data_IF_762463088984
#
_entry.id   IF_762463088984
#
_cell.length_a   1.000
_cell.length_b   1.000
_cell.length_c   1.000
_cell.angle_alpha   90.00
_cell.angle_beta   90.00
_cell.angle_gamma   90.00
#
_symmetry.space_group_name_H-M   'P 1'
#
loop_
_entity.id
_entity.type
_entity.pdbx_description
1 polymer ?
#
# COMPACT_ATOMS: atom_id res chain seq x y z
N UNK A 1 -17.40 -14.63 1.08
CA UNK A 1 -16.59 -16.07 0.58
C UNK A 1 -16.28 -16.97 0.92
N UNK A 2 -16.54 -18.45 0.55
CA UNK A 2 -16.35 -19.63 0.93
C UNK A 2 -14.40 -18.87 0.72
N UNK A 3 -13.70 -19.61 1.71
CA UNK A 3 -12.46 -19.59 1.96
C UNK A 3 -11.99 -20.89 0.03
N UNK A 4 -10.57 -20.33 -0.38
CA UNK A 4 -10.97 -20.65 -1.74
C UNK A 4 -10.00 -22.14 -1.75
N UNK A 5 -10.43 -22.90 -1.12
CA UNK A 5 -9.45 -24.52 -0.53
C UNK A 5 -9.08 -25.33 -1.67
N UNK A 6 -9.78 -25.49 -2.82
CA UNK A 6 -8.98 -25.82 -3.97
C UNK A 6 -8.13 -25.05 -5.08
N UNK A 7 -7.99 -23.64 -4.63
CA UNK A 7 -7.13 -23.00 -5.31
C UNK A 7 -6.07 -22.65 -4.76
N UNK A 8 -6.06 -23.06 -3.26
CA UNK A 8 -4.38 -22.55 -2.01
C UNK A 8 -4.46 -24.24 -2.57
N UNK A 9 -4.76 -25.18 -2.00
CA UNK A 9 -4.24 -26.69 -1.84
C UNK A 9 -3.26 -26.74 -3.63
N UNK A 10 -4.07 -26.32 -4.81
CA UNK A 10 -3.42 -26.09 -6.02
C UNK A 10 -2.15 -25.34 -5.72
N UNK A 11 -2.40 -24.21 -5.48
CA UNK A 11 -0.79 -23.81 -4.73
C UNK A 11 0.18 -24.36 -4.09
N UNK A 12 -0.06 -24.77 -3.26
CA UNK A 12 0.46 -26.23 -1.87
C UNK A 12 1.02 -27.19 -2.74
N UNK A 13 0.60 -27.66 -3.66
CA UNK A 13 0.93 -28.88 -4.61
C UNK A 13 2.18 -28.55 -5.42
N UNK A 14 1.97 -27.15 -6.33
CA UNK A 14 2.63 -26.70 -6.99
C UNK A 14 3.91 -26.11 -6.23
N UNK A 15 3.74 -25.57 -5.24
CA UNK A 15 4.96 -24.92 -4.59
C UNK A 15 5.94 -25.72 -3.59
N UNK A 16 5.17 -26.93 -3.07
CA UNK A 16 5.94 -28.56 -2.75
C UNK A 16 7.02 -28.46 -3.14
N UNK A 17 7.20 -27.96 -4.64
CA UNK A 17 8.25 -28.67 -5.58
C UNK A 17 9.30 -27.34 -5.73
N UNK A 18 8.76 -25.82 -5.25
CA UNK A 18 9.62 -24.89 -5.09
C UNK A 18 10.64 -25.13 -3.89
N UNK A 19 12.29 -24.81 -4.12
CA UNK A 19 13.38 -24.98 -3.49
C UNK A 19 12.83 -24.47 -2.26
N UNK A 20 12.58 -23.43 -1.82
CA UNK A 20 12.23 -22.51 -1.01
C UNK A 20 11.43 -22.62 -0.16
N UNK A 21 10.40 -23.99 -0.94
CA UNK A 21 9.15 -24.19 0.46
C UNK A 21 9.36 -25.68 0.35
N UNK A 22 10.02 -26.48 -0.30
CA UNK A 22 10.44 -27.58 -0.30
C UNK A 22 10.57 -28.13 1.27
N UNK A 23 9.34 -29.26 1.58
CA UNK A 23 9.59 -29.70 3.10
C UNK A 23 9.02 -28.58 4.30
N UNK A 24 8.40 -27.57 3.42
CA UNK A 24 7.75 -26.72 4.64
C UNK A 24 6.37 -26.72 4.79
N UNK A 25 5.79 -26.75 3.10
CA UNK A 25 4.54 -26.79 2.68
C UNK A 25 3.60 -28.10 3.37
N UNK A 26 2.57 -28.06 4.12
CA UNK A 26 1.82 -29.59 4.13
C UNK A 26 1.13 -30.32 2.67
N UNK A 27 0.77 -31.42 2.80
CA UNK A 27 0.51 -31.71 1.57
C UNK A 27 -0.84 -31.25 0.63
N UNK A 28 -1.99 -30.89 1.86
CA UNK A 28 -3.23 -29.92 1.97
C UNK A 28 -3.32 -29.47 2.97
N UNK A 29 -4.74 -28.41 2.94
CA UNK A 29 -5.34 -27.65 4.26
C UNK A 29 -6.74 -28.09 3.83
N UNK A 30 -7.17 -28.43 4.89
CA UNK A 30 -8.54 -28.50 5.20
C UNK A 30 -9.78 -27.72 4.97
N UNK A 31 -9.21 -26.23 5.85
CA UNK A 31 -9.86 -25.35 5.85
C UNK A 31 -9.36 -23.68 6.16
N UNK A 32 -9.52 -22.69 6.42
CA UNK A 32 -8.79 -21.31 6.34
C UNK A 32 -7.97 -21.30 8.34
N UNK A 33 -8.36 -21.98 8.97
CA UNK A 33 -7.92 -22.53 10.47
C UNK A 33 -6.61 -23.14 10.60
N UNK A 34 -6.68 -24.27 9.17
CA UNK A 34 -5.83 -25.38 8.90
C UNK A 34 -4.51 -24.64 8.20
N UNK A 35 -5.15 -23.76 7.25
CA UNK A 35 -4.34 -22.76 6.61
C UNK A 35 -3.44 -22.47 7.16
N UNK A 36 -3.59 -21.36 8.38
CA UNK A 36 -3.04 -20.59 8.87
C UNK A 36 -2.16 -21.05 10.09
N UNK A 37 -2.67 -22.35 10.18
CA UNK A 37 -2.03 -23.29 11.57
C UNK A 37 -0.69 -24.05 11.27
N UNK A 38 -0.59 -24.92 9.74
CA UNK A 38 0.34 -25.50 8.99
C UNK A 38 0.96 -25.19 8.19
N UNK A 39 0.70 -23.38 7.85
CA UNK A 39 1.84 -22.94 6.92
C UNK A 39 2.31 -21.79 7.55
N UNK A 40 4.12 -22.27 7.81
CA UNK A 40 4.50 -20.74 8.50
C UNK A 40 4.19 -19.14 7.76
N UNK A 41 4.13 -18.02 8.41
CA UNK A 41 4.46 -17.02 8.10
C UNK A 41 5.88 -16.69 7.32
N UNK A 42 6.04 -16.00 6.71
CA UNK A 42 7.31 -15.12 6.01
C UNK A 42 7.63 -13.81 5.75
N UNK A 43 8.41 -13.53 6.83
CA UNK A 43 8.66 -12.28 6.75
C UNK A 43 9.17 -11.44 5.68
N UNK A 44 9.15 -10.38 5.91
CA UNK A 44 10.63 -9.04 4.67
C UNK A 44 11.68 -9.46 5.13
N UNK A 45 12.09 -10.06 6.18
CA UNK A 45 13.51 -10.38 6.35
C UNK A 45 13.76 -11.36 6.01
N UNK A 46 12.95 -12.36 5.72
CA UNK A 46 13.14 -13.74 5.12
C UNK A 46 13.19 -13.41 3.90
N UNK A 47 12.58 -12.61 3.12
CA UNK A 47 12.20 -12.55 1.76
C UNK A 47 14.02 -11.62 1.45
N UNK A 48 14.31 -10.98 1.82
CA UNK A 48 15.62 -10.09 1.70
C UNK A 48 17.08 -10.88 1.90
N UNK A 49 16.68 -11.60 3.13
CA UNK A 49 17.91 -12.30 3.60
C UNK A 49 18.41 -13.85 2.26
N UNK A 50 16.87 -13.67 1.74
CA UNK A 50 17.22 -15.21 0.79
C UNK A 50 17.72 -14.61 -0.93
N UNK A 51 17.05 -13.27 -1.31
CA UNK A 51 17.42 -12.68 -2.45
C UNK A 51 18.53 -12.32 -2.43
N UNK A 52 19.32 -11.48 -1.20
CA UNK A 52 20.80 -11.55 -1.33
C UNK A 52 22.34 -12.23 -1.08
N UNK A 53 21.41 -13.82 -1.23
CA UNK A 53 22.13 -15.10 -1.58
C UNK A 53 22.36 -15.26 -2.89
N UNK A 54 23.96 -15.84 -3.35
CA UNK A 54 24.27 -15.76 -4.72
C UNK A 54 23.26 -16.68 -5.55
N UNK A 55 22.89 -15.73 -7.08
CA UNK A 55 21.73 -16.18 -7.65
C UNK A 55 20.37 -16.46 -7.24
N UNK A 56 20.45 -15.50 -6.04
CA UNK A 56 18.82 -15.16 -5.29
C UNK A 56 18.41 -16.53 -4.66
N UNK A 57 20.00 -17.20 -4.00
CA UNK A 57 19.07 -18.37 -3.31
C UNK A 57 18.41 -19.06 -3.94
N UNK A 58 17.22 -19.87 -2.89
CA UNK A 58 16.70 -21.04 -3.63
C UNK A 58 14.74 -20.27 -4.54
N UNK A 59 15.12 -18.86 -4.51
CA UNK A 59 14.08 -18.55 -5.78
C UNK A 59 15.01 -18.28 -7.45
N UNK A 60 16.31 -18.86 -7.07
CA UNK A 60 17.29 -18.33 -8.29
C UNK A 60 16.54 -18.93 -9.44
N UNK A 61 16.09 -20.42 -9.27
CA UNK A 61 15.40 -21.56 -10.25
C UNK A 61 14.28 -20.83 -11.22
N UNK A 62 14.41 -19.89 -11.49
CA UNK A 62 13.51 -19.68 -12.54
C UNK A 62 13.71 -18.52 -13.93
N UNK A 63 13.35 -18.35 -14.82
CA UNK A 63 14.20 -17.41 -15.90
C UNK A 63 13.00 -16.33 -15.85
N UNK A 64 13.69 -15.29 -15.27
CA UNK A 64 12.55 -14.12 -15.58
C UNK A 64 13.20 -13.76 -16.69
N UNK A 65 11.60 -12.94 -17.40
CA UNK A 65 12.15 -11.61 -18.50
C UNK A 65 11.93 -10.57 -17.96
N UNK A 66 11.21 -10.41 -16.76
CA UNK A 66 11.58 -8.72 -15.96
C UNK A 66 11.89 -8.85 -14.33
N UNK A 67 12.84 -8.00 -14.15
CA UNK A 67 13.68 -7.90 -12.96
C UNK A 67 13.40 -6.55 -12.91
N UNK A 68 12.59 -6.26 -11.66
CA UNK A 68 12.82 -4.87 -10.70
C UNK A 68 13.18 -4.64 -9.47
N UNK A 69 14.05 -3.59 -8.88
CA UNK A 69 14.30 -3.59 -7.65
C UNK A 69 12.93 -3.01 -7.01
N UNK A 70 13.20 -3.49 -5.39
CA UNK A 70 12.30 -2.81 -4.69
C UNK A 70 13.66 -2.21 -3.50
N UNK A 71 13.57 -1.29 -2.78
CA UNK A 71 14.17 -0.98 -1.58
C UNK A 71 13.04 -1.83 -0.27
N UNK A 72 13.72 -2.74 0.16
CA UNK A 72 13.13 -3.06 1.31
C UNK A 72 14.16 -3.40 1.98
N UNK A 73 14.02 -2.95 3.49
CA UNK A 73 14.83 -2.31 4.66
C UNK A 73 16.73 -2.87 4.82
N UNK A 74 17.07 -2.50 4.09
CA UNK A 74 18.87 -2.72 4.33
C UNK A 74 19.24 -3.18 3.08
N UNK A 75 18.24 -2.30 1.88
CA UNK A 75 18.92 -2.71 0.33
C UNK A 75 17.84 -3.12 -0.60
N UNK A 76 18.70 -2.81 -1.99
CA UNK A 76 18.06 -3.13 -3.36
C UNK A 76 17.67 -4.68 -3.51
N UNK A 77 16.30 -5.21 -3.40
CA UNK A 77 16.04 -6.56 -3.61
C UNK A 77 15.39 -6.51 -5.01
N UNK A 78 15.99 -7.87 -5.79
CA UNK A 78 15.50 -8.06 -6.92
C UNK A 78 13.60 -8.49 -6.74
N UNK A 79 13.35 -8.08 -8.20
CA UNK A 79 11.52 -8.24 -8.05
C UNK A 79 11.39 -9.38 -9.03
N UNK A 80 10.75 -10.48 -9.38
CA UNK A 80 11.22 -10.74 -10.57
C UNK A 80 9.83 -11.43 -11.09
N UNK A 81 9.86 -11.52 -12.33
CA UNK A 81 8.40 -12.23 -13.55
C UNK A 81 8.64 -12.69 -14.46
N UNK A 82 8.07 -13.59 -14.88
CA UNK A 82 8.17 -15.06 -15.83
C UNK A 82 7.38 -14.06 -16.60
N UNK A 83 7.04 -14.44 -17.83
CA UNK A 83 6.36 -14.32 -19.02
C UNK A 83 5.25 -14.36 -18.25
N UNK A 84 4.71 -15.70 -18.38
CA UNK A 84 3.50 -15.98 -17.63
C UNK A 84 2.95 -15.39 -16.20
N UNK A 85 4.05 -14.64 -15.36
CA UNK A 85 3.57 -13.53 -14.01
C UNK A 85 2.92 -12.29 -14.62
N UNK A 86 3.99 -11.65 -16.28
CA UNK A 86 3.21 -11.02 -16.82
C UNK A 86 1.73 -10.76 -17.40
N UNK A 87 1.72 -11.88 -17.82
CA UNK A 87 0.12 -11.76 -19.00
C UNK A 87 -0.75 -12.24 -17.71
N UNK A 88 -0.85 -13.28 -16.32
CA UNK A 88 -1.34 -13.03 -15.82
C UNK A 88 -2.03 -11.61 -15.04
N UNK A 89 -1.15 -10.71 -14.46
CA UNK A 89 -1.22 -9.74 -14.18
C UNK A 89 -2.03 -8.68 -15.01
N UNK A 90 -1.50 -8.79 -16.56
CA UNK A 90 -2.23 -8.02 -17.56
C UNK A 90 -4.13 -8.48 -17.81
N UNK A 91 -4.41 -10.08 -17.39
CA UNK A 91 -5.33 -10.00 -17.58
C UNK A 91 -6.17 -10.37 -16.23
N UNK A 92 -5.42 -9.64 -15.11
CA UNK A 92 -6.09 -9.51 -13.80
C UNK A 92 -6.54 -7.78 -14.35
N UNK A 93 -5.73 -7.23 -14.77
CA UNK A 93 -6.12 -5.61 -14.88
C UNK A 93 -6.90 -5.30 -16.16
N UNK A 94 -7.19 -6.34 -16.83
CA UNK A 94 -7.94 -5.64 -18.55
C UNK A 94 -9.39 -5.80 -17.74
N UNK A 95 -10.30 -6.88 -16.89
CA UNK A 95 -11.40 -6.04 -16.19
C UNK A 95 -11.75 -4.74 -15.60
N UNK A 96 -10.61 -4.40 -14.66
CA UNK A 96 -10.41 -3.47 -14.01
C UNK A 96 -10.58 -2.13 -15.14
N UNK A 97 -9.47 -2.09 -16.22
CA UNK A 97 -9.60 -1.08 -17.33
C UNK A 97 -10.80 -0.78 -17.80
N UNK A 98 -11.45 -2.01 -18.55
CA UNK A 98 -12.77 -2.03 -18.80
C UNK A 98 -13.88 -1.23 -18.08
N UNK A 99 -13.72 -1.80 -16.86
CA UNK A 99 -14.70 -0.74 -15.57
C UNK A 99 -14.53 0.27 -15.49
N UNK A 100 -13.51 1.10 -15.82
CA UNK A 100 -12.94 2.36 -15.70
C UNK A 100 -13.44 3.02 -16.60
N UNK A 101 -13.87 2.61 -17.81
CA UNK A 101 -14.03 2.88 -19.44
C UNK A 101 -13.14 3.64 -19.91
N UNK A 102 -11.62 2.61 -19.59
CA UNK A 102 -10.84 3.13 -20.13
C UNK A 102 -10.67 1.73 -21.92
N UNK A 103 -11.02 2.92 -23.04
CA UNK A 103 -10.74 2.36 -24.41
C UNK A 103 -9.92 2.20 -25.29
N UNK A 104 -9.65 1.54 -26.27
CA UNK A 104 -8.88 1.24 -27.20
C UNK A 104 -9.06 3.33 -27.79
N UNK A 105 -7.59 3.02 -28.24
CA UNK A 105 -7.20 4.32 -28.61
C UNK A 105 -7.00 5.61 -27.27
N UNK A 106 -7.32 5.20 -26.31
CA UNK A 106 -7.10 6.53 -25.09
C UNK A 106 -5.62 6.78 -25.40
N UNK A 107 -4.81 7.97 -24.31
CA UNK A 107 -3.88 8.22 -24.46
C UNK A 107 -3.52 8.30 -22.80
N UNK A 108 -2.75 7.56 -22.46
CA UNK A 108 -1.98 7.65 -20.83
C UNK A 108 -0.67 8.03 -21.01
N UNK A 109 -0.71 9.16 -19.60
CA UNK A 109 0.58 9.76 -19.68
C UNK A 109 1.13 9.34 -17.85
N UNK A 110 2.15 8.66 -17.86
CA UNK A 110 2.25 7.81 -17.32
C UNK A 110 3.73 9.01 -16.24
N UNK A 111 3.44 8.93 -14.93
CA UNK A 111 4.22 9.77 -14.26
C UNK A 111 5.18 8.93 -13.73
N UNK A 112 5.11 7.61 -12.94
CA UNK A 112 5.72 6.79 -12.50
C UNK A 112 7.12 6.86 -12.77
N UNK A 113 8.35 6.40 -12.31
CA UNK A 113 9.32 6.30 -12.29
C UNK A 113 9.88 4.76 -13.34
N UNK A 114 10.53 4.67 -14.51
CA UNK A 114 10.47 3.64 -15.14
C UNK A 114 12.36 3.07 -15.31
N UNK A 115 12.86 3.82 -14.15
CA UNK A 115 14.20 3.30 -13.88
C UNK A 115 14.31 2.62 -12.32
N UNK A 116 14.89 0.86 -12.55
CA UNK A 116 14.72 0.45 -11.73
C UNK A 116 13.51 -0.45 -11.01
N UNK A 117 12.34 0.63 -10.67
CA UNK A 117 11.42 0.63 -9.63
C UNK A 117 10.22 0.12 -10.74
N UNK A 118 9.23 -0.76 -10.71
CA UNK A 118 8.54 -1.27 -11.86
C UNK A 118 7.04 -1.00 -11.87
N UNK A 119 6.75 0.07 -11.07
CA UNK A 119 5.53 0.96 -11.40
C UNK A 119 5.24 1.84 -12.48
N UNK A 120 6.49 2.21 -13.30
CA UNK A 120 6.07 2.85 -14.55
C UNK A 120 5.80 1.56 -16.04
N UNK A 121 6.60 0.79 -15.72
CA UNK A 121 6.54 -0.26 -16.45
C UNK A 121 5.51 -1.07 -16.65
N UNK A 122 4.79 -1.34 -14.96
CA UNK A 122 3.30 -1.93 -14.75
C UNK A 122 2.52 -1.21 -15.35
N UNK A 123 2.47 -0.05 -15.25
CA UNK A 123 1.05 0.52 -16.24
C UNK A 123 1.29 0.86 -17.48
N UNK A 124 2.40 1.08 -18.12
CA UNK A 124 2.52 1.04 -19.49
C UNK A 124 2.10 -0.60 -19.73
N UNK A 125 2.31 -1.36 -19.47
CA UNK A 125 2.46 -2.69 -20.10
C UNK A 125 1.20 -3.11 -20.32
N UNK A 126 0.38 -2.89 -19.17
CA UNK A 126 -1.05 -3.28 -19.09
C UNK A 126 -1.99 -2.13 -20.00
N UNK A 127 -1.67 -1.05 -20.42
CA UNK A 127 -2.43 0.01 -20.70
C UNK A 127 -2.52 -0.41 -22.65
N UNK A 128 -0.77 -0.61 -23.11
CA UNK A 128 -0.61 -1.29 -23.93
C UNK A 128 -1.31 -2.39 -24.35
N UNK A 129 -1.20 -3.18 -23.47
CA UNK A 129 -2.01 -4.38 -23.95
C UNK A 129 -3.69 -4.35 -23.79
N UNK A 130 -4.19 -3.39 -23.26
CA UNK A 130 -5.46 -2.90 -23.51
C UNK A 130 -5.77 -2.01 -24.81
N UNK A 131 -4.65 -1.71 -25.91
CA UNK A 131 -4.85 -0.59 -26.77
C UNK A 131 -4.75 0.92 -26.46
N UNK A 132 -4.03 1.28 -25.18
CA UNK A 132 -4.10 2.49 -24.97
C UNK A 132 -2.50 3.09 -25.21
N UNK A 133 -2.73 4.22 -26.21
CA UNK A 133 -1.19 4.98 -26.15
C UNK A 133 -0.46 5.08 -24.91
N UNK A 134 0.42 4.76 -24.48
CA UNK A 134 1.32 5.13 -23.55
C UNK A 134 2.64 6.54 -23.68
N UNK A 135 2.68 7.30 -23.04
CA UNK A 135 3.96 8.42 -22.61
C UNK A 135 4.13 8.28 -21.64
N UNK A 136 5.53 7.71 -21.56
CA UNK A 136 6.71 7.73 -20.18
C UNK A 136 7.26 8.42 -19.64
N UNK A 137 6.59 9.65 -19.51
CA UNK A 137 6.70 10.84 -19.28
C UNK A 137 8.13 10.62 -17.40
N UNK A 138 7.08 9.70 -16.15
CA UNK A 138 7.62 9.48 -15.60
C UNK A 138 8.41 10.84 -14.51
N UNK A 139 8.41 10.84 -13.59
CA UNK A 139 8.63 11.74 -12.76
C UNK A 139 9.32 13.12 -12.77
N UNK A 140 8.99 14.28 -12.69
CA UNK A 140 10.36 15.04 -12.39
C UNK A 140 9.55 16.23 -13.64
N UNK A 141 8.90 16.02 -14.79
CA UNK A 141 8.87 16.78 -16.18
C UNK A 141 7.56 17.42 -15.92
N UNK A 142 6.96 18.01 -15.10
CA UNK A 142 5.72 18.84 -14.97
C UNK A 142 5.68 20.01 -16.13
N UNK A 143 6.46 20.42 -16.05
CA UNK A 143 6.80 21.91 -17.14
C UNK A 143 6.14 21.59 -18.64
N UNK A 144 6.91 20.14 -18.93
CA UNK A 144 6.87 19.55 -19.87
C UNK A 144 5.54 18.90 -20.23
N UNK A 145 4.82 18.83 -19.36
CA UNK A 145 3.80 17.85 -18.83
C UNK A 145 2.29 18.96 -19.76
N UNK A 146 2.47 19.55 -19.43
CA UNK A 146 1.41 20.55 -20.05
C UNK A 146 1.43 20.30 -21.41
N UNK A 147 2.57 20.97 -22.31
CA UNK A 147 2.88 20.82 -23.72
C UNK A 147 2.43 19.40 -24.39
N UNK A 148 2.89 18.48 -23.66
CA UNK A 148 2.73 16.89 -24.50
C UNK A 148 1.11 16.65 -24.17
N UNK A 149 0.94 16.86 -23.04
CA UNK A 149 -0.55 16.12 -22.36
C UNK A 149 -2.05 16.72 -23.28
N UNK A 150 -1.32 17.95 -23.84
CA UNK A 150 -2.32 19.08 -24.66
C UNK A 150 -2.02 18.65 -26.19
N UNK A 151 -0.76 18.53 -26.46
CA UNK A 151 -1.02 18.27 -27.78
C UNK A 151 -0.91 16.88 -28.26
N UNK A 152 -1.08 15.72 -27.78
CA UNK A 152 -1.49 14.57 -27.49
C UNK A 152 -2.86 14.16 -27.03
N UNK A 153 -3.35 15.21 -26.72
CA UNK A 153 -5.29 15.01 -26.40
C UNK A 153 -5.26 13.96 -25.00
N UNK A 154 -4.26 13.86 -24.15
CA UNK A 154 -3.55 12.79 -22.89
C UNK A 154 -5.15 12.86 -21.93
N UNK A 155 -6.25 11.88 -21.86
CA UNK A 155 -7.11 11.76 -21.45
C UNK A 155 -6.87 10.45 -20.18
N UNK A 156 -6.30 9.68 -20.01
CA UNK A 156 -6.15 9.43 -18.53
C UNK A 156 -4.24 9.56 -18.32
N UNK A 157 -4.17 9.67 -16.95
CA UNK A 157 -2.98 10.06 -15.83
C UNK A 157 -2.67 8.70 -14.70
N UNK A 158 -1.60 8.39 -14.50
CA UNK A 158 -0.94 7.81 -13.82
C UNK A 158 0.11 7.97 -13.30
N UNK A 159 0.27 7.86 -12.13
CA UNK A 159 0.62 8.35 -11.26
C UNK A 159 0.82 8.85 -9.51
N UNK A 160 1.90 9.57 -8.79
CA UNK A 160 1.43 9.69 -7.49
C UNK A 160 0.57 11.00 -7.10
N UNK A 161 -0.96 10.54 -6.33
CA UNK A 161 -1.82 11.53 -5.77
C UNK A 161 -1.23 13.06 -5.67
N UNK A 162 0.06 13.44 -4.56
CA UNK A 162 0.18 14.47 -4.35
C UNK A 162 1.34 15.91 -5.74
N UNK A 163 1.64 14.46 -6.39
CA UNK A 163 2.39 15.07 -7.68
C UNK A 163 1.12 15.59 -8.48
N UNK A 164 -0.11 14.89 -8.56
CA UNK A 164 -0.81 14.88 -9.72
C UNK A 164 -1.40 16.57 -9.79
N UNK A 165 -1.79 17.00 -8.31
CA UNK A 165 -2.15 18.27 -8.26
C UNK A 165 -0.98 19.52 -8.78
N UNK A 166 0.48 19.06 -8.29
CA UNK A 166 1.23 19.88 -9.20
C UNK A 166 0.58 19.97 -10.62
N UNK A 167 0.70 18.58 -11.36
CA UNK A 167 0.63 18.71 -12.93
C UNK A 167 -1.11 19.93 -13.58
N UNK A 168 -2.11 19.59 -12.06
CA UNK A 168 -3.19 20.26 -12.63
C UNK A 168 -2.85 22.05 -12.78
N UNK A 169 -1.82 22.39 -11.26
CA UNK A 169 -1.79 23.81 -11.05
C UNK A 169 -0.83 24.23 -12.52
N UNK A 170 0.01 23.31 -12.96
CA UNK A 170 1.17 23.61 -14.03
C UNK A 170 -0.27 23.29 -15.39
N UNK A 171 -1.42 23.43 -15.22
CA UNK A 171 -2.42 23.70 -16.40
C UNK A 171 -2.51 22.53 -16.69
N UNK A 172 -2.14 20.95 -16.48
CA UNK A 172 -2.76 19.24 -17.20
C UNK A 172 -4.17 19.92 -17.12
N UNK A 173 -5.03 19.19 -17.89
CA UNK A 173 -6.43 19.53 -17.70
C UNK A 173 -7.11 17.94 -17.25
N UNK A 174 -7.87 17.84 -15.92
CA UNK A 174 -8.64 16.85 -15.82
C UNK A 174 -8.74 15.40 -16.26
N UNK A 175 -8.25 13.99 -16.53
CA UNK A 175 -8.29 13.19 -17.24
C UNK A 175 -9.84 12.16 -17.29
N UNK A 176 -10.49 11.28 -17.70
CA UNK A 176 -11.32 11.15 -17.46
C UNK A 176 -11.12 10.02 -16.90
N UNK A 177 -9.78 9.55 -16.10
CA UNK A 177 -9.26 8.66 -15.15
C UNK A 177 -8.02 8.68 -14.91
N UNK A 178 -7.89 8.55 -13.64
CA UNK A 178 -6.71 8.97 -12.55
C UNK A 178 -6.27 7.52 -11.94
N UNK A 179 -5.07 7.17 -12.40
CA UNK A 179 -4.79 5.73 -11.36
C UNK A 179 -3.83 6.35 -10.43
N UNK A 180 -4.23 6.34 -9.36
CA UNK A 180 -3.29 6.75 -8.06
C UNK A 180 -2.66 6.19 -7.42
N UNK A 181 -1.48 5.80 -7.31
CA UNK A 181 -0.24 5.06 -6.14
C UNK A 181 0.48 5.48 -6.01
N UNK A 182 1.73 4.60 -5.32
CA UNK A 182 2.95 4.79 -4.38
C UNK A 182 2.54 6.00 -3.46
N UNK A 183 1.71 6.30 -2.93
CA UNK A 183 1.75 7.04 -1.49
C UNK A 183 -0.20 6.64 -1.27
N UNK A 184 -0.14 6.86 0.10
CA UNK A 184 -1.79 6.77 0.91
C UNK A 184 -2.97 7.60 -0.04
N UNK A 185 -4.14 7.19 -0.62
CA UNK A 185 -4.87 7.81 -1.25
C UNK A 185 -6.06 7.81 -0.79
N UNK A 186 -7.00 6.96 -0.80
CA UNK A 186 -8.07 6.74 0.19
C UNK A 186 -7.95 7.00 1.39
N UNK A 187 -6.73 6.05 2.26
CA UNK A 187 -6.45 6.47 3.44
C UNK A 187 -5.86 7.35 3.83
N UNK A 188 -5.69 9.05 2.89
CA UNK A 188 -5.26 9.73 3.52
C UNK A 188 -6.92 10.77 2.35
N UNK A 189 -7.50 10.96 3.20
CA UNK A 189 -8.96 11.73 3.09
C UNK A 189 -8.42 13.28 2.90
N UNK A 190 -7.82 13.98 3.42
CA UNK A 190 -7.32 15.28 2.97
C UNK A 190 -7.02 15.37 1.34
N UNK A 191 -5.67 14.34 1.06
CA UNK A 191 -5.42 14.47 -0.41
C UNK A 191 -6.32 13.99 -1.47
N UNK A 192 -7.14 12.82 -0.98
CA UNK A 192 -8.57 12.32 -1.63
C UNK A 192 -9.25 13.72 -2.16
N UNK A 193 -9.41 14.35 -1.08
CA UNK A 193 -10.78 15.46 -0.90
C UNK A 193 -9.68 16.12 -2.36
N UNK A 194 -8.87 16.63 -1.76
CA UNK A 194 -8.18 17.66 -2.61
C UNK A 194 -7.71 17.11 -4.01
N UNK A 195 -7.75 15.97 -4.53
CA UNK A 195 -7.51 15.92 -5.63
C UNK A 195 -9.18 15.41 -6.85
N UNK A 196 -9.86 15.13 -5.62
CA UNK A 196 -11.16 15.26 -5.85
C UNK A 196 -11.92 16.42 -6.49
N UNK A 197 -11.45 17.28 -5.71
CA UNK A 197 -12.08 19.19 -5.91
C UNK A 197 -10.97 19.19 -7.10
N UNK A 198 -10.25 19.02 -7.54
CA UNK A 198 -9.27 19.32 -8.86
C UNK A 198 -9.56 18.85 -9.97
N UNK A 199 -10.11 17.43 -9.68
CA UNK A 199 -10.22 16.46 -11.16
C UNK A 199 -12.14 16.34 -11.00
N UNK A 200 -12.84 17.68 -10.92
CA UNK A 200 -14.07 16.93 -11.22
C UNK A 200 -14.95 16.25 -12.35
N UNK A 201 -15.32 14.90 -12.09
CA UNK A 201 -15.75 13.35 -13.15
C UNK A 201 -14.66 13.21 -13.43
N UNK A 202 -13.89 13.16 -12.69
CA UNK A 202 -12.64 12.34 -13.08
C UNK A 202 -12.80 11.25 -12.26
N UNK A 203 -13.07 9.71 -12.74
CA UNK A 203 -12.62 8.48 -12.44
C UNK A 203 -11.66 8.22 -11.71
N UNK A 204 -11.48 8.32 -10.26
CA UNK A 204 -10.31 8.40 -9.51
C UNK A 204 -10.30 6.77 -8.83
N UNK A 205 -9.00 6.03 -9.34
CA UNK A 205 -8.62 4.92 -9.01
C UNK A 205 -7.87 4.56 -7.94
N UNK A 206 -7.66 4.56 -6.53
CA UNK A 206 -6.65 3.51 -5.60
C UNK A 206 -6.10 2.60 -6.17
N UNK A 207 -4.96 2.92 -6.50
CA UNK A 207 -4.58 1.32 -7.14
C UNK A 207 -3.04 0.74 -6.29
N UNK A 208 -2.97 0.20 -5.03
CA UNK A 208 -3.02 -0.66 -3.97
C UNK A 208 -1.73 -1.72 -4.27
N UNK A 209 -0.74 -1.45 -4.45
CA UNK A 209 0.10 -2.68 -5.23
C UNK A 209 1.42 -2.38 -3.96
N UNK A 210 2.05 -3.69 -3.70
CA UNK A 210 3.78 -3.40 -3.39
C UNK A 210 4.44 -4.06 -4.63
N UNK A 211 5.87 -3.70 -4.25
CA UNK A 211 6.47 -4.16 -5.70
C UNK A 211 6.72 -5.67 -5.69
N UNK A 212 6.97 -6.73 -4.49
CA UNK A 212 7.23 -7.83 -4.39
C UNK A 212 5.87 -8.76 -4.77
N UNK A 213 4.40 -7.84 -4.33
CA UNK A 213 3.30 -8.00 -4.54
C UNK A 213 2.30 -7.62 -5.24
N UNK A 214 2.67 -7.64 -6.74
CA UNK A 214 1.93 -6.86 -8.09
C UNK A 214 0.85 -7.55 -8.70
N UNK A 215 -0.37 -7.11 -9.11
CA UNK A 215 -0.96 -5.96 -8.01
C UNK A 215 -1.61 -6.57 -6.92
N UNK A 216 -1.89 -5.77 -6.17
CA UNK A 216 -2.97 -6.35 -4.64
C UNK A 216 -4.32 -5.82 -5.11
N UNK A 217 -4.29 -4.56 -5.59
CA UNK A 217 -5.69 -4.63 -5.70
C UNK A 217 -6.28 -2.74 -6.36
N UNK A 218 -7.48 -2.36 -6.39
CA UNK A 218 -7.88 -1.28 -7.00
C UNK A 218 -9.19 -1.07 -6.77
N UNK A 219 -9.42 0.41 -5.99
CA UNK A 219 -10.72 0.97 -6.16
C UNK A 219 -11.84 0.96 -7.65
N UNK A 220 -13.01 -0.25 -7.81
CA UNK A 220 -13.68 -0.25 -8.93
C UNK A 220 -14.87 1.40 -8.67
N UNK A 221 -15.38 1.78 -10.15
CA UNK A 221 -16.57 2.22 -10.25
C UNK A 221 -17.62 2.59 -9.24
N UNK A 222 -17.75 3.36 -8.75
CA UNK A 222 -19.12 2.83 -7.19
C UNK A 222 -18.93 2.56 -6.07
N UNK A 223 -17.36 1.95 -6.35
CA UNK A 223 -17.21 1.32 -4.62
C UNK A 223 -16.71 2.35 -4.02
N UNK A 224 -16.35 1.11 -2.63
CA UNK A 224 -15.66 2.26 -1.24
C UNK A 224 -14.18 1.78 -1.21
N UNK A 225 -13.36 1.72 -0.82
CA UNK A 225 -11.77 1.26 -0.86
C UNK A 225 -11.61 0.52 -2.21
N UNK A 226 -10.56 -0.60 -1.51
CA UNK A 226 -9.77 -0.88 -2.90
C UNK A 226 -9.95 -2.73 -3.00
N UNK A 227 -10.78 -3.41 -4.04
CA UNK A 227 -11.10 -4.76 -4.51
C UNK A 227 -9.80 -5.25 -4.53
N UNK A 228 -9.20 -6.58 -4.07
CA UNK A 228 -8.56 -7.33 -4.45
C UNK A 228 -8.63 -8.30 -5.46
N UNK A 229 -7.29 -8.59 -6.49
CA UNK A 229 -7.56 -9.12 -7.49
C UNK A 229 -7.10 -10.70 -6.84
N UNK A 230 -8.40 -11.24 -6.14
CA UNK A 230 -8.79 -12.25 -5.81
C UNK A 230 -8.36 -13.61 -6.58
N UNK A 231 -8.21 -13.48 -7.76
CA UNK A 231 -7.90 -14.33 -8.85
C UNK A 231 -6.12 -14.62 -8.98
N UNK A 232 -4.92 -13.86 -8.10
CA UNK A 232 -3.75 -13.71 -8.37
C UNK A 232 -3.25 -13.74 -6.39
N UNK A 233 -4.11 -13.20 -5.82
CA UNK A 233 -3.89 -13.43 -4.44
C UNK A 233 -4.96 -13.64 -3.33
N UNK A 234 -4.71 -14.73 -2.53
CA UNK A 234 -4.85 -14.91 -1.20
C UNK A 234 -4.90 -13.58 -0.20
N UNK A 235 -6.02 -12.84 0.56
CA UNK A 235 -5.27 -12.04 1.80
C UNK A 235 -5.53 -12.80 2.85
N UNK A 236 -5.17 -12.22 4.28
CA UNK A 236 -5.42 -12.64 5.27
C UNK A 236 -5.14 -11.57 6.21
N UNK A 237 -5.94 -11.40 7.31
CA UNK A 237 -5.34 -9.95 8.24
C UNK A 237 -5.22 -10.70 9.82
N UNK A 238 -4.07 -10.81 9.90
CA UNK A 238 -3.40 -11.20 11.11
C UNK A 238 -3.25 -10.27 12.23
N UNK A 239 -3.53 -10.25 13.40
CA UNK A 239 -3.21 -9.55 14.44
C UNK A 239 -1.91 -9.96 15.09
N UNK A 240 -0.71 -8.36 14.88
CA UNK A 240 0.69 -8.93 14.55
C UNK A 240 1.48 -9.35 15.67
N UNK A 241 0.92 -9.23 17.26
CA UNK A 241 1.64 -10.17 18.08
C UNK A 241 1.44 -11.34 18.63
N UNK A 242 0.11 -11.71 18.13
CA UNK A 242 -0.13 -13.13 18.40
C UNK A 242 -0.17 -13.94 16.93
N UNK A 243 0.19 -13.04 16.20
CA UNK A 243 -0.16 -13.68 15.04
C UNK A 243 -0.72 -14.67 14.12
N UNK A 244 -2.36 -14.86 15.17
CA UNK A 244 -3.50 -15.10 14.71
C UNK A 244 -4.08 -14.24 13.75
N UNK A 245 -5.16 -15.08 12.62
CA UNK A 245 -6.15 -14.16 12.12
C UNK A 245 -7.00 -13.74 12.77
N UNK A 246 -7.52 -12.61 12.52
CA UNK A 246 -8.57 -11.30 12.95
C UNK A 246 -10.29 -11.82 12.30
N UNK A 247 -11.00 -11.92 12.91
CA UNK A 247 -12.20 -11.59 12.10
C UNK A 247 -12.26 -10.79 11.08
N UNK A 248 -13.27 -10.91 9.86
CA UNK A 248 -13.82 -9.34 8.79
C UNK A 248 -14.06 -8.31 9.94
N UNK A 249 -13.53 -7.18 9.90
CA UNK A 249 -14.13 -5.78 9.84
C UNK A 249 -13.31 -5.74 10.89
N UNK A 250 -12.38 -6.45 11.68
CA UNK A 250 -11.77 -6.60 12.61
C UNK A 250 -9.94 -5.58 12.02
N UNK A 251 -9.10 -4.97 12.74
CA UNK A 251 -7.82 -4.13 12.37
C UNK A 251 -6.43 -4.99 12.35
N UNK A 252 -5.73 -5.51 11.36
CA UNK A 252 -4.85 -6.16 11.97
C UNK A 252 -3.35 -6.38 10.72
N UNK A 253 -2.95 -7.05 10.71
CA UNK A 253 -1.85 -6.53 9.78
C UNK A 253 -1.70 -7.36 8.43
N UNK A 254 -2.14 -7.22 7.28
CA UNK A 254 -2.71 -7.67 6.00
C UNK A 254 -0.97 -8.90 5.74
N UNK A 255 -1.52 -9.90 5.58
CA UNK A 255 -1.12 -11.54 4.74
C UNK A 255 -1.27 -11.53 3.47
N UNK A 256 -0.26 -11.65 2.56
CA UNK A 256 -0.63 -12.21 1.15
C UNK A 256 -0.08 -13.08 0.75
N UNK A 257 -0.65 -13.96 -0.16
CA UNK A 257 -0.19 -15.36 -0.75
C UNK A 257 -0.59 -15.51 -2.37
N UNK A 258 0.36 -15.52 -2.87
CA UNK A 258 0.62 -15.81 -4.01
C UNK A 258 -0.20 -16.92 -4.69
N UNK A 259 -1.29 -16.95 -5.54
CA UNK A 259 -1.79 -18.36 -5.85
C UNK A 259 -0.83 -18.73 -7.12
N UNK A 260 -0.78 -17.87 -8.08
CA UNK A 260 -0.17 -18.49 -9.39
C UNK A 260 1.19 -17.60 -10.01
N UNK A 261 1.95 -17.06 -9.26
CA UNK A 261 3.55 -16.25 -9.33
C UNK A 261 4.13 -17.57 -9.20
N UNK A 262 5.35 -17.51 -10.66
CA UNK A 262 6.25 -18.64 -11.24
C UNK A 262 7.06 -17.90 -10.38
N UNK A 263 8.01 -17.18 -10.61
CA UNK A 263 9.54 -15.86 -10.05
C UNK A 263 8.35 -15.52 -8.60
N UNK A 264 9.46 -16.13 -7.79
CA UNK A 264 9.50 -15.31 -6.59
C UNK A 264 8.19 -15.41 -5.91
N UNK A 265 7.68 -17.05 -5.92
CA UNK A 265 5.76 -16.75 -5.27
C UNK A 265 6.02 -16.35 -3.82
N UNK A 266 5.53 -15.69 -3.07
CA UNK A 266 4.98 -15.73 -1.73
C UNK A 266 4.32 -16.44 -1.22
N UNK A 267 4.30 -17.13 0.41
CA UNK A 267 2.96 -18.06 1.15
C UNK A 267 3.02 -17.47 1.98
N UNK A 268 2.03 -16.89 2.83
CA UNK A 268 1.52 -16.08 3.79
C UNK A 268 2.67 -14.87 3.94
N UNK A 269 2.61 -14.32 3.14
CA UNK A 269 4.40 -12.94 3.37
C UNK A 269 3.38 -12.21 4.08
N UNK A 270 3.91 -11.62 5.62
CA UNK A 270 3.77 -10.99 5.95
C UNK A 270 4.50 -9.13 5.60
N UNK A 271 2.97 -8.29 5.24
CA UNK A 271 3.66 -6.71 4.75
C UNK A 271 4.23 -5.73 5.46
N UNK A 272 3.82 -6.24 6.38
CA UNK A 272 3.88 -4.72 7.87
C UNK A 272 2.70 -3.80 7.30
N UNK A 273 1.72 -4.05 6.78
CA UNK A 273 0.85 -3.01 6.30
C UNK A 273 -0.51 -3.63 7.01
N UNK A 274 -0.69 -2.48 8.11
CA UNK A 274 -2.49 -2.42 8.70
C UNK A 274 -3.20 -1.58 7.86
N UNK A 275 -4.56 -3.00 8.17
CA UNK A 275 -5.30 -2.59 7.40
C UNK A 275 -6.64 -3.09 8.31
N UNK A 276 -7.99 -3.09 7.37
CA UNK A 276 -9.64 -4.06 7.79
C UNK A 276 -9.79 -4.94 6.56
N UNK A 277 -9.80 -6.57 6.60
CA UNK A 277 -10.20 -6.81 5.47
C UNK A 277 -11.63 -6.71 5.62
N UNK A 278 -12.80 -6.60 4.60
CA UNK A 278 -14.12 -7.18 4.74
C UNK A 278 -14.83 -8.23 3.32
N UNK A 279 -15.40 -8.37 3.24
CA UNK A 279 -16.17 -9.08 2.07
C UNK A 279 -17.50 -8.66 1.75
N UNK A 280 -17.32 -7.58 0.94
CA UNK A 280 -18.17 -6.45 0.51
C UNK A 280 -18.40 -6.83 -1.36
N UNK A 281 -18.80 -7.76 -1.62
CA UNK A 281 -18.67 -7.86 -3.59
C UNK A 281 -18.83 -6.43 -4.05
N UNK A 282 -17.70 -6.49 -5.12
CA UNK A 282 -17.96 -5.85 -6.57
C UNK A 282 -18.93 -6.30 -7.21
N UNK A 283 -19.67 -5.21 -7.83
CA UNK A 283 -20.35 -5.60 -8.67
C UNK A 283 -19.76 -5.63 -10.25
N UNK A 284 -18.45 -6.02 -10.30
CA UNK A 284 -17.88 -7.11 -11.31
C UNK A 284 -16.93 -8.30 -10.57
N UNK A 285 -17.60 -8.75 -9.40
CA UNK A 285 -17.27 -10.55 -9.09
C UNK A 285 -16.35 -10.21 -8.02
N UNK A 286 -15.59 -9.14 -8.01
CA UNK A 286 -14.92 -9.17 -6.39
C UNK A 286 -15.65 -9.08 -5.35
N UNK A 287 -14.99 -9.66 -4.21
CA UNK A 287 -15.29 -10.18 -3.26
C UNK A 287 -14.76 -9.90 -2.00
N UNK A 288 -13.66 -9.18 -1.89
CA UNK A 288 -12.46 -8.95 -0.82
C UNK A 288 -12.45 -7.50 -1.25
N UNK A 289 -12.47 -6.99 -0.33
CA UNK A 289 -12.27 -5.53 0.17
C UNK A 289 -11.42 -5.10 1.10
N UNK A 290 -10.35 -4.31 0.80
CA UNK A 290 -10.18 -3.20 1.58
C UNK A 290 -10.41 -1.80 2.21
N UNK A 291 -11.47 -1.60 3.14
CA UNK A 291 -12.16 0.08 2.93
C UNK A 291 -11.73 1.07 3.24
N UNK A 292 -10.30 1.36 3.73
CA UNK A 292 -9.35 2.08 3.79
C UNK A 292 -8.07 2.04 3.56
N UNK A 293 -7.40 0.91 2.63
CA UNK A 293 -6.30 0.26 2.25
C UNK A 293 -5.68 0.42 3.66
N UNK A 294 -4.90 1.16 3.69
CA UNK A 294 -3.99 0.96 4.75
C UNK A 294 -4.13 2.21 5.51
N UNK A 295 -3.97 1.56 7.02
CA UNK A 295 -3.85 2.78 8.05
C UNK A 295 -2.43 3.12 8.72
N UNK A 296 -1.21 2.19 8.36
CA UNK A 296 0.12 2.38 8.96
C UNK A 296 0.73 1.29 8.80
N UNK A 297 1.56 1.06 9.40
CA UNK A 297 2.86 -0.01 9.53
C UNK A 297 3.12 -1.10 11.04
N UNK A 298 3.34 -1.88 10.90
CA UNK A 298 3.78 -2.78 11.96
C UNK A 298 4.49 -2.30 12.78
N UNK A 299 5.61 -1.73 11.44
CA UNK A 299 7.29 -1.27 11.92
C UNK A 299 7.49 0.09 12.70
N UNK A 300 6.31 0.77 11.78
CA UNK A 300 5.79 1.70 12.65
C UNK A 300 5.31 2.22 14.26
N UNK A 301 5.00 1.30 14.63
CA UNK A 301 4.12 1.22 16.21
C UNK A 301 5.01 1.42 17.20
N UNK A 302 4.33 2.15 17.82
CA UNK A 302 5.23 2.34 19.16
C UNK A 302 3.94 1.89 20.60
N UNK A 303 4.42 1.01 21.25
CA UNK A 303 4.04 0.91 22.39
C UNK A 303 4.22 1.63 23.59
N UNK A 304 2.96 2.55 24.15
CA UNK A 304 3.03 3.46 24.79
C UNK A 304 2.00 3.42 25.98
N UNK A 305 2.35 3.33 27.06
CA UNK A 305 1.66 3.05 28.52
C UNK A 305 0.26 2.19 28.22
N UNK A 306 0.96 0.66 27.66
CA UNK A 306 0.46 -0.41 27.39
C UNK A 306 -0.01 -0.07 25.90
N UNK A 307 -0.68 0.37 25.27
CA UNK A 307 -1.22 0.19 24.36
C UNK A 307 -0.83 0.78 22.94
N UNK A 308 -1.12 0.57 22.04
CA UNK A 308 -0.27 0.24 20.51
C UNK A 308 -0.80 1.73 19.81
N UNK A 309 -0.13 2.30 19.89
CA UNK A 309 0.25 4.07 18.78
C UNK A 309 0.97 3.90 17.33
N UNK A 310 0.84 4.32 16.50
CA UNK A 310 0.39 4.54 15.02
C UNK A 310 0.68 6.25 14.58
N UNK A 311 1.69 6.13 13.47
CA UNK A 311 1.64 7.28 13.15
C UNK A 311 0.54 7.80 12.41
N UNK A 312 -0.07 7.19 11.59
CA UNK A 312 -1.40 7.27 11.11
C UNK A 312 -2.70 7.81 12.27
N UNK A 313 -2.41 7.25 13.14
CA UNK A 313 -3.76 7.50 14.54
C UNK A 313 -3.43 9.04 15.11
N UNK A 314 -1.78 9.34 14.73
CA UNK A 314 -1.43 10.77 15.34
C UNK A 314 -1.89 11.69 14.29
N UNK A 315 -1.59 11.56 12.88
CA UNK A 315 -1.86 12.37 11.66
C UNK A 315 -3.52 12.40 12.01
N UNK A 316 -4.29 11.66 12.24
CA UNK A 316 -5.63 12.03 12.21
C UNK A 316 -6.09 12.47 13.38
N UNK A 317 -5.49 12.49 14.49
CA UNK A 317 -6.11 13.75 15.60
C UNK A 317 -5.77 14.82 15.04
N UNK A 318 -4.96 15.18 14.37
CA UNK A 318 -4.55 16.90 13.83
C UNK A 318 -5.22 17.10 12.93
N UNK A 319 -6.10 16.18 12.30
CA UNK A 319 -6.34 16.05 10.94
C UNK A 319 -7.57 17.49 11.02
N UNK A 320 -7.70 18.54 10.21
CA UNK A 320 -8.72 19.75 10.34
C UNK A 320 -9.04 20.53 11.71
N UNK A 321 -7.45 20.83 12.05
CA UNK A 321 -8.01 21.17 13.43
C UNK A 321 -6.87 22.99 12.76
N UNK A 322 -7.69 23.68 13.13
CA UNK A 322 -6.85 25.39 12.18
C UNK A 322 -5.53 25.53 12.57
N UNK A 323 -4.94 26.04 12.01
CA UNK A 323 -3.61 26.23 12.23
C UNK A 323 -2.58 25.45 12.28
N UNK A 324 -2.82 24.45 11.84
CA UNK A 324 -2.12 23.20 11.94
C UNK A 324 -1.55 22.28 10.37
N UNK A 325 -0.32 22.18 10.00
CA UNK A 325 -0.20 22.10 8.87
C UNK A 325 0.09 20.18 8.40
N UNK A 326 -0.38 19.46 9.63
CA UNK A 326 -0.18 18.30 9.71
C UNK A 326 1.03 17.67 9.87
N UNK A 327 2.52 18.40 10.23
CA UNK A 327 3.46 17.38 10.61
C UNK A 327 3.25 18.02 11.76
N UNK A 328 4.16 16.74 12.12
CA UNK A 328 4.04 16.42 13.59
C UNK A 328 5.63 15.90 14.31
N UNK A 329 6.23 16.17 14.99
CA UNK A 329 7.10 15.10 16.13
C UNK A 329 6.34 14.21 17.50
N UNK A 330 6.50 13.24 17.73
CA UNK A 330 6.04 12.73 18.62
C UNK A 330 7.51 12.06 19.58
N UNK A 331 7.72 12.37 20.76
CA UNK A 331 8.69 11.48 21.54
C UNK A 331 8.35 10.98 22.86
N UNK A 332 8.52 9.86 22.99
CA UNK A 332 8.07 8.89 23.55
C UNK A 332 9.45 8.56 25.02
N UNK A 333 9.33 9.00 25.96
CA UNK A 333 10.58 8.96 27.05
C UNK A 333 10.28 8.45 28.28
N UNK A 334 11.28 7.66 28.98
CA UNK A 334 10.66 7.54 30.21
C UNK A 334 10.83 8.08 31.36
N UNK A 335 10.00 8.57 31.91
CA UNK A 335 9.90 9.54 33.19
C UNK A 335 10.69 9.21 34.21
N UNK A 336 11.00 9.98 35.70
CA UNK A 336 11.96 9.65 36.57
C UNK A 336 10.88 8.19 37.25
N UNK A 337 10.10 8.10 37.23
CA UNK A 337 9.47 6.76 37.72
C UNK A 337 9.25 5.91 36.87
N UNK A 338 9.92 6.08 35.49
CA UNK A 338 9.79 4.54 35.21
C UNK A 338 9.00 4.54 33.98
N UNK A 339 7.71 4.80 33.99
CA UNK A 339 6.81 5.20 33.37
C UNK A 339 6.68 5.88 31.67
N UNK A 340 5.94 5.46 31.23
CA UNK A 340 6.04 6.16 29.53
C UNK A 340 5.85 7.95 29.62
N UNK A 341 6.44 8.92 29.58
CA UNK A 341 6.17 10.12 28.93
C UNK A 341 6.28 10.49 27.45
N UNK A 342 4.72 10.91 27.24
CA UNK A 342 4.73 11.73 25.49
C UNK A 342 4.92 12.78 25.07
N UNK A 343 5.49 13.77 24.47
CA UNK A 343 5.83 14.85 24.14
C UNK A 343 5.36 15.00 22.95
N UNK A 344 4.79 15.87 22.10
CA UNK A 344 3.79 16.00 20.79
C UNK A 344 3.95 17.22 20.56
N UNK A 345 4.65 17.75 19.25
CA UNK A 345 5.24 18.96 19.11
C UNK A 345 4.54 19.23 17.59
N UNK A 346 3.75 19.99 17.48
CA UNK A 346 3.27 19.68 16.05
C UNK A 346 3.58 21.31 15.25
N UNK A 347 3.48 21.22 14.33
CA UNK A 347 3.84 22.24 13.29
C UNK A 347 3.02 23.30 12.86
N UNK A 348 2.80 24.27 12.94
CA UNK A 348 1.57 25.49 12.69
C UNK A 348 1.63 26.75 13.92
N UNK A 349 0.89 27.20 13.78
CA UNK A 349 0.71 28.81 14.12
C UNK A 349 -0.26 28.70 15.83
N UNK A 350 0.00 28.84 16.32
CA UNK A 350 -0.57 28.21 17.95
C UNK A 350 -1.58 29.26 17.50
N UNK A 351 -3.14 28.80 17.67
CA UNK A 351 -4.48 29.30 17.64
C UNK A 351 -5.04 29.02 18.94
N UNK A 352 -6.04 29.94 19.14
CA UNK A 352 -6.72 29.82 20.91
C UNK A 352 -7.23 28.05 20.35
N UNK A 353 -7.08 27.62 22.57
CA UNK A 353 -7.24 25.62 22.12
C UNK A 353 -6.86 24.74 21.29
N UNK A 354 -5.93 24.89 20.73
CA UNK A 354 -5.56 24.22 19.38
C UNK A 354 -4.66 23.12 20.23
N UNK A 355 -3.68 22.79 21.09
CA UNK A 355 -3.50 22.20 22.12
C UNK A 355 -4.14 20.99 22.76
N UNK A 356 -5.05 21.90 23.11
CA UNK A 356 -6.37 21.63 24.32
C UNK A 356 -7.31 20.47 23.23
N UNK A 357 -7.46 20.94 22.15
CA UNK A 357 -8.13 20.32 21.74
C UNK A 357 -7.33 18.91 20.74
N UNK A 358 -6.12 19.14 20.18
CA UNK A 358 -5.19 18.03 20.07
C UNK A 358 -5.28 16.99 20.96
N UNK A 359 -4.90 17.43 22.38
CA UNK A 359 -5.04 16.59 23.87
C UNK A 359 -6.14 15.89 23.65
N UNK A 360 -7.48 16.41 23.73
CA UNK A 360 -8.70 16.12 24.09
C UNK A 360 -8.80 15.01 22.94
N UNK A 361 -8.31 15.10 21.50
CA UNK A 361 -9.13 14.42 20.33
C UNK A 361 -7.55 13.04 20.38
N UNK A 362 -6.25 13.26 20.87
CA UNK A 362 -5.71 12.08 21.08
C UNK A 362 -6.00 11.35 21.94
N UNK A 363 -6.64 11.70 23.36
CA UNK A 363 -7.09 10.78 24.70
C UNK A 363 -8.35 9.95 24.16
N UNK A 364 -8.88 10.70 23.16
CA UNK A 364 -10.44 10.05 22.74
C UNK A 364 -10.05 9.03 21.71
N UNK A 365 -8.90 9.07 20.93
CA UNK A 365 -9.26 8.12 19.47
C UNK A 365 -8.01 7.53 20.01
N UNK A 366 -7.03 7.65 20.33
CA UNK A 366 -6.00 6.81 20.75
C UNK A 366 -6.19 5.64 22.32
N UNK A 367 -6.90 6.03 23.29
CA UNK A 367 -6.81 5.81 24.82
C UNK A 367 -5.67 6.16 25.28
N UNK A 368 -4.48 7.58 24.72
CA UNK A 368 -3.39 7.69 25.20
C UNK A 368 -2.97 8.91 25.87
N UNK A 369 -3.15 9.89 26.99
CA UNK A 369 -2.95 10.61 27.30
C UNK A 369 -1.54 11.68 27.16
N UNK A 370 -1.33 12.69 26.28
CA UNK A 370 -0.17 13.06 26.35
C UNK A 370 0.27 13.63 27.08
N UNK A 371 1.26 13.59 27.53
CA UNK A 371 2.14 14.20 28.52
C UNK A 371 1.99 16.04 28.39
N UNK A 372 2.54 16.21 26.95
CA UNK A 372 2.73 17.78 26.57
C UNK A 372 2.75 17.50 25.19
N UNK A 373 1.74 18.66 25.10
CA UNK A 373 1.50 19.40 23.33
C UNK A 373 2.05 20.52 23.36
N UNK A 374 3.06 20.85 22.12
CA UNK A 374 3.59 22.16 21.22
C UNK A 374 3.28 22.25 20.51
N UNK A 375 3.12 23.73 19.81
CA UNK A 375 2.81 24.30 18.37
C UNK A 375 4.01 24.79 18.42
N UNK A 376 4.61 24.49 17.45
CA UNK A 376 6.27 24.94 16.67
C UNK A 376 5.89 25.49 15.32
N UNK A 377 6.81 27.03 14.96
CA UNK A 377 7.04 27.43 13.80
C UNK A 377 7.52 26.24 12.73
N UNK A 378 8.69 25.60 13.28
CA UNK A 378 9.26 24.51 12.87
C UNK A 378 9.72 23.07 13.78
N UNK A 379 9.43 22.38 13.01
CA UNK A 379 10.14 21.02 14.03
C UNK A 379 11.58 20.78 14.14
N UNK A 380 12.17 20.29 14.95
CA UNK A 380 13.62 20.02 15.23
C UNK A 380 13.68 18.74 14.41
N UNK A 381 15.19 18.63 13.80
CA UNK A 381 15.00 17.70 13.03
C UNK A 381 15.26 16.41 13.25
N UNK A 382 14.62 15.18 12.83
CA UNK A 382 14.51 14.03 13.01
C UNK A 382 13.13 13.42 12.69
N UNK A 383 13.11 11.63 13.26
CA UNK A 383 12.18 11.26 12.41
C UNK A 383 11.07 11.58 13.40
N UNK A 384 9.44 11.49 12.49
CA UNK A 384 8.20 11.95 13.53
C UNK A 384 7.97 11.27 14.57
N UNK A 385 8.07 9.82 14.42
CA UNK A 385 8.13 9.17 16.08
C UNK A 385 9.15 8.93 16.02
N UNK A 386 9.87 9.43 17.81
CA UNK A 386 11.17 9.08 18.36
C UNK A 386 11.00 8.63 19.53
N UNK A 387 11.50 6.86 19.53
CA UNK A 387 11.29 6.05 20.83
C UNK A 387 12.68 6.56 21.75
N UNK A 388 12.80 7.04 22.33
CA UNK A 388 13.89 7.30 23.60
C UNK A 388 14.17 6.15 24.94
N UNK A 389 13.02 5.34 24.97
CA UNK A 389 13.34 5.03 26.28
C UNK A 389 14.55 3.83 25.71
N UNK A 390 15.32 3.26 26.83
CA UNK A 390 16.40 3.07 26.71
C UNK A 390 17.47 3.03 25.84
N UNK A 391 17.54 4.14 25.65
CA UNK A 391 19.03 5.11 25.14
C UNK A 391 19.65 5.70 26.11
#
# INVERSE_FOLDING_TARGET
>A
MTFPLDTLNATIDRLSRHPFYSGKLPRDVTDAADFANAIPLMSRSDLVTEMHKPGYGRFGGTKPVRMNMSQMGGGLVPVMQTRRDVDRMIGACRTHLDACGTEEGDVCAVFFGYHLFVAGLFYQTQMEAHGVTCIPLGPGEADRAVDICTAHNVNILAGNPSFSLRLLEAGVKPPKVFFAGGEAFTGNPTLYTSVAEAMPGTMLVDAFSLSEVMPVGRTFPGGQGVHLFDELIYAEVIDPETLQPVADGERGELVLTHLQKEAQPLVRYRTGDLTVKTTTPSVFGRTVCLPNVVFGRTDEMVKVKGVKLYPSEIRAVILGIDGLDGDYQLIVSASAGGSDRLSLSLKGVEGDDAAETVSRRFKSQTLISVDEVRIVAELDPGPSLNDKRGK
#
